data_IF_369617560876
#
_entry.id   IF_369617560876
#
_cell.length_a   1.000
_cell.length_b   1.000
_cell.length_c   1.000
_cell.angle_alpha   90.00
_cell.angle_beta   90.00
_cell.angle_gamma   90.00
#
_symmetry.space_group_name_H-M   'P 1'
#
loop_
_entity.id
_entity.type
_entity.pdbx_description
1 polymer ?
#
# COMPACT_ATOMS: atom_id res chain seq x y z
N UNK A 1 31.24 16.44 -8.59
CA UNK A 1 30.54 17.49 -9.03
C UNK A 1 29.98 18.34 -8.16
N UNK A 2 29.80 20.02 -8.88
CA UNK A 2 29.20 20.89 -7.98
C UNK A 2 27.27 20.63 -7.37
N UNK A 3 26.86 20.46 -6.65
CA UNK A 3 25.92 20.37 -5.90
C UNK A 3 24.80 21.44 -6.21
N UNK A 4 23.91 21.72 -7.07
CA UNK A 4 23.05 22.98 -7.34
C UNK A 4 22.08 22.81 -6.29
N UNK A 5 21.32 24.18 -5.34
CA UNK A 5 20.63 23.88 -4.17
C UNK A 5 20.79 22.52 -3.21
N UNK A 6 21.44 22.10 -3.02
CA UNK A 6 21.73 21.52 -1.93
C UNK A 6 21.43 22.07 -0.88
N UNK A 7 20.52 21.50 -0.04
CA UNK A 7 20.30 22.97 1.08
C UNK A 7 21.33 22.35 2.54
N UNK A 8 21.55 22.69 3.53
CA UNK A 8 22.30 23.51 4.13
C UNK A 8 21.86 24.25 5.55
N UNK A 9 21.44 23.81 6.72
CA UNK A 9 20.97 24.57 7.77
C UNK A 9 21.64 24.20 9.06
N UNK A 10 21.26 25.00 10.12
CA UNK A 10 21.51 24.55 11.65
C UNK A 10 20.49 24.04 12.54
N UNK A 11 20.15 22.84 13.10
CA UNK A 11 19.69 22.09 13.39
C UNK A 11 18.59 23.31 14.74
N UNK A 12 19.28 24.01 15.73
CA UNK A 12 18.80 24.95 17.02
C UNK A 12 17.45 25.71 16.02
N UNK A 13 19.06 26.38 15.18
CA UNK A 13 17.73 27.81 15.06
C UNK A 13 17.52 27.87 13.65
N UNK A 14 17.19 26.58 13.02
CA UNK A 14 16.60 26.62 11.25
C UNK A 14 17.34 27.47 10.60
N UNK A 15 18.60 28.22 10.96
CA UNK A 15 18.87 28.91 9.67
C UNK A 15 19.90 28.17 8.91
N UNK A 16 19.45 28.83 7.52
CA UNK A 16 19.77 27.79 6.54
C UNK A 16 20.24 28.35 4.69
N UNK A 17 20.91 28.29 4.31
CA UNK A 17 21.00 28.60 2.85
C UNK A 17 20.89 27.12 1.74
N UNK A 18 20.90 27.85 0.34
CA UNK A 18 20.76 26.50 -0.69
C UNK A 18 22.17 27.10 -1.13
N UNK A 19 22.80 26.13 -1.68
CA UNK A 19 23.75 26.26 -2.55
C UNK A 19 23.90 26.70 -4.35
N UNK A 20 25.03 27.85 -4.37
CA UNK A 20 24.63 28.33 -5.90
C UNK A 20 24.69 27.62 -6.95
N UNK A 21 25.00 27.85 -8.03
CA UNK A 21 25.40 27.18 -9.37
C UNK A 21 26.76 26.69 -9.44
N UNK A 22 27.13 26.85 -8.09
CA UNK A 22 28.88 26.90 -8.12
C UNK A 22 29.16 25.50 -7.45
N UNK A 23 28.01 25.35 -6.43
CA UNK A 23 27.62 24.11 -5.19
C UNK A 23 28.50 25.12 -4.00
N UNK A 24 28.68 26.50 -3.94
CA UNK A 24 28.56 27.14 -2.55
C UNK A 24 27.86 27.75 -1.91
N UNK A 25 27.85 28.00 -0.94
CA UNK A 25 26.82 28.64 0.25
C UNK A 25 27.73 29.22 1.13
N UNK A 26 26.80 30.33 1.94
CA UNK A 26 27.40 31.11 2.96
C UNK A 26 26.33 31.19 4.21
N UNK A 27 26.67 30.50 5.42
CA UNK A 27 26.01 30.96 6.38
C UNK A 27 26.56 31.54 7.61
N UNK A 28 25.58 32.57 7.81
CA UNK A 28 26.62 33.58 9.46
C UNK A 28 25.15 32.91 10.88
N UNK A 29 26.17 32.43 11.72
CA UNK A 29 25.57 32.08 13.47
C UNK A 29 26.39 32.31 14.03
N UNK A 30 25.72 32.59 14.94
CA UNK A 30 26.12 32.96 16.71
C UNK A 30 27.08 31.78 17.00
N UNK A 31 28.34 32.55 17.72
CA UNK A 31 29.04 31.68 18.33
C UNK A 31 28.91 31.09 18.98
N UNK A 32 29.38 29.48 19.14
CA UNK A 32 29.05 28.58 19.99
C UNK A 32 28.80 26.74 19.45
N UNK A 33 27.97 26.35 20.03
CA UNK A 33 27.92 24.78 19.29
C UNK A 33 26.96 24.79 18.53
N UNK A 34 27.55 24.56 17.07
CA UNK A 34 26.82 24.49 15.88
C UNK A 34 26.71 22.92 15.34
N UNK A 35 25.29 22.28 15.05
CA UNK A 35 24.77 21.79 14.17
C UNK A 35 24.55 21.59 13.11
N UNK A 36 25.13 21.53 11.95
CA UNK A 36 24.69 21.38 10.74
C UNK A 36 24.51 20.69 9.73
N UNK A 37 23.05 20.32 9.06
CA UNK A 37 22.73 19.46 8.48
C UNK A 37 22.80 19.64 7.16
N UNK A 38 23.68 18.43 5.93
CA UNK A 38 23.39 18.83 4.67
C UNK A 38 22.61 17.58 3.62
N UNK A 39 21.84 18.58 3.04
CA UNK A 39 20.77 17.20 2.31
C UNK A 39 20.82 17.77 0.63
N UNK A 40 20.57 16.57 -0.07
CA UNK A 40 20.37 16.73 -1.62
C UNK A 40 19.72 15.67 -1.66
N UNK A 41 18.19 16.53 -2.64
CA UNK A 41 17.26 14.73 -3.53
C UNK A 41 18.28 14.29 -4.11
N UNK A 42 18.23 12.63 -3.55
CA UNK A 42 19.29 11.11 -4.44
C UNK A 42 20.77 11.49 -4.03
N UNK A 43 20.92 11.83 -2.51
CA UNK A 43 22.15 12.01 -1.93
C UNK A 43 21.64 11.70 -0.47
N UNK A 44 22.80 11.12 0.46
CA UNK A 44 22.93 10.42 1.74
C UNK A 44 23.38 11.95 2.16
N UNK A 45 22.26 12.36 3.32
CA UNK A 45 22.55 13.60 4.08
C UNK A 45 23.48 13.12 5.53
N UNK A 46 24.38 14.27 5.66
CA UNK A 46 25.14 14.38 6.64
C UNK A 46 24.89 15.58 7.63
N UNK A 47 25.63 15.47 8.74
CA UNK A 47 25.65 16.20 10.12
C UNK A 47 26.95 16.25 10.26
N UNK A 48 27.36 17.48 10.69
CA UNK A 48 28.33 17.94 11.16
C UNK A 48 28.30 19.18 12.38
N UNK A 49 28.68 18.09 13.78
CA UNK A 49 28.68 18.69 14.77
C UNK A 49 29.93 19.43 14.78
N UNK A 50 30.07 21.37 15.57
CA UNK A 50 31.26 22.02 16.01
C UNK A 50 31.04 22.52 17.52
N UNK A 51 31.99 22.13 18.24
CA UNK A 51 32.06 22.37 19.78
C UNK A 51 32.62 24.15 19.75
N UNK A 52 32.23 24.62 20.21
CA UNK A 52 32.78 26.51 20.32
C UNK A 52 32.96 26.82 19.20
N UNK A 53 32.81 26.95 18.02
CA UNK A 53 32.92 27.68 17.07
C UNK A 53 32.82 29.20 17.34
N UNK A 54 34.14 30.28 17.27
CA UNK A 54 34.27 31.46 17.33
C UNK A 54 34.46 31.90 15.94
N UNK A 55 34.93 31.27 15.13
CA UNK A 55 35.69 32.09 14.05
C UNK A 55 35.35 31.56 12.84
N UNK A 56 35.53 32.40 11.56
CA UNK A 56 35.17 31.95 10.29
C UNK A 56 35.82 30.72 10.16
N UNK A 57 34.99 29.63 9.22
CA UNK A 57 35.45 28.44 9.01
C UNK A 57 34.93 27.57 7.68
N UNK A 58 36.00 27.70 6.91
CA UNK A 58 35.34 27.03 5.66
C UNK A 58 35.52 25.15 5.73
N UNK A 59 33.84 25.11 4.81
CA UNK A 59 33.69 23.67 5.19
C UNK A 59 33.49 23.14 3.89
N UNK A 60 34.27 21.94 3.65
CA UNK A 60 33.68 21.40 2.38
C UNK A 60 32.80 20.42 3.07
N UNK A 61 31.57 20.12 2.16
CA UNK A 61 30.69 18.99 2.26
C UNK A 61 30.46 17.86 1.06
N UNK A 62 30.99 17.02 1.28
CA UNK A 62 30.73 16.09 -0.19
C UNK A 62 29.42 14.83 0.69
N UNK A 63 28.60 14.70 -0.21
CA UNK A 63 27.44 13.89 -0.32
C UNK A 63 27.99 13.11 -1.06
N UNK A 64 27.08 12.18 -0.83
CA UNK A 64 27.32 10.71 -1.39
C UNK A 64 26.31 10.17 -1.79
N UNK A 65 25.94 9.64 -3.28
CA UNK A 65 24.62 9.31 -4.22
C UNK A 65 24.30 8.17 -3.05
N UNK A 66 23.15 8.73 -3.15
CA UNK A 66 22.25 7.41 -2.56
C UNK A 66 21.28 6.70 -3.38
N UNK A 67 22.02 5.41 -3.77
CA UNK A 67 22.03 4.45 -4.96
C UNK A 67 20.74 3.12 -3.82
N UNK A 68 20.37 3.62 -2.73
CA UNK A 68 19.15 3.01 -2.11
C UNK A 68 17.79 3.69 -2.57
N UNK A 69 17.15 3.32 -3.67
CA UNK A 69 15.71 3.93 -3.56
C UNK A 69 15.25 2.99 -2.30
N UNK A 70 15.34 4.12 -1.34
CA UNK A 70 14.13 3.56 0.22
C UNK A 70 13.03 3.38 -1.26
N UNK A 71 12.67 1.71 -1.15
CA UNK A 71 10.81 1.46 -1.17
C UNK A 71 10.78 2.53 -0.11
N UNK A 72 9.76 3.67 -1.71
CA UNK A 72 8.67 4.28 -0.42
C UNK A 72 7.43 3.00 0.04
N UNK A 73 7.98 2.91 1.62
CA UNK A 73 6.74 2.16 1.87
C UNK A 73 5.77 2.86 2.16
N UNK A 74 4.46 2.85 1.35
CA UNK A 74 3.41 3.87 1.45
C UNK A 74 2.57 3.43 2.64
N UNK A 75 2.58 4.00 3.71
CA UNK A 75 1.95 3.74 4.90
C UNK A 75 0.57 3.70 4.51
N UNK A 76 -0.55 3.37 5.23
CA UNK A 76 -1.69 3.40 4.94
C UNK A 76 -2.33 4.57 5.18
N UNK A 77 -1.78 5.62 6.26
CA UNK A 77 -2.04 6.95 5.87
C UNK A 77 -1.93 7.66 4.75
N UNK A 78 -1.09 7.16 3.97
CA UNK A 78 -1.29 7.43 2.39
C UNK A 78 -2.01 6.84 1.26
N UNK A 79 -2.24 6.08 1.40
CA UNK A 79 -3.47 5.16 0.85
C UNK A 79 -4.74 5.90 1.08
N UNK A 80 -5.08 6.29 2.34
CA UNK A 80 -6.10 6.78 2.45
C UNK A 80 -6.42 8.21 1.93
N UNK A 81 -5.14 9.01 1.62
CA UNK A 81 -4.76 10.55 0.93
C UNK A 81 -5.53 10.27 0.13
N UNK A 82 -4.45 9.42 -0.66
CA UNK A 82 -4.85 8.78 -2.06
C UNK A 82 -6.65 8.82 -2.55
N UNK A 83 -7.31 7.64 -1.49
CA UNK A 83 -8.34 7.75 -1.31
C UNK A 83 -9.54 8.58 -1.61
N UNK A 84 -8.54 9.90 -0.41
CA UNK A 84 -9.78 11.29 -0.76
C UNK A 84 -9.64 11.61 -2.06
N UNK A 85 -8.40 11.78 -3.03
CA UNK A 85 -8.11 12.21 -4.40
C UNK A 85 -9.22 11.42 -5.22
N UNK A 86 -9.09 10.07 -5.14
CA UNK A 86 -9.59 9.32 -5.86
C UNK A 86 -11.18 10.20 -6.86
N UNK A 87 -10.92 10.19 -7.62
CA UNK A 87 -12.62 11.24 -8.62
C UNK A 87 -13.48 10.02 -8.47
N UNK A 88 -13.63 8.81 -8.24
CA UNK A 88 -14.49 7.86 -8.29
C UNK A 88 -15.11 7.97 -7.37
N UNK A 89 -16.64 8.41 -7.40
CA UNK A 89 -17.36 8.01 -5.94
C UNK A 89 -17.88 6.49 -5.96
N UNK A 90 -17.88 5.92 -4.68
CA UNK A 90 -18.41 5.13 -4.89
C UNK A 90 -17.28 3.50 -5.02
N UNK A 91 -16.38 4.00 -5.19
CA UNK A 91 -15.10 3.15 -5.04
C UNK A 91 -14.33 3.19 -3.74
N UNK A 92 -14.28 1.60 -3.03
CA UNK A 92 -13.42 0.94 -1.84
C UNK A 92 -12.53 0.51 -2.24
N UNK A 93 -11.32 0.22 -1.68
CA UNK A 93 -10.17 -0.12 -1.82
C UNK A 93 -9.97 -1.39 -0.67
N UNK A 94 -9.83 -2.17 -0.88
CA UNK A 94 -9.86 -3.97 0.80
C UNK A 94 -8.06 -3.85 0.21
N UNK A 95 -7.52 -4.21 1.36
CA UNK A 95 -6.16 -4.83 1.53
C UNK A 95 -6.06 -6.32 1.95
N UNK A 96 -5.40 -6.93 2.03
CA UNK A 96 -5.41 -8.78 2.60
C UNK A 96 -5.64 -7.90 3.98
N UNK A 97 -4.78 -7.08 4.54
CA UNK A 97 -4.64 -7.05 6.31
C UNK A 97 -6.24 -6.88 6.57
N UNK A 98 -7.18 -5.71 5.65
CA UNK A 98 -8.34 -5.19 6.33
C UNK A 98 -9.27 -6.47 6.24
N UNK A 99 -9.24 -7.63 5.06
CA UNK A 99 -10.09 -8.42 4.37
C UNK A 99 -9.64 -9.63 5.55
N UNK A 100 -8.41 -9.70 6.04
CA UNK A 100 -7.90 -10.87 7.21
C UNK A 100 -8.90 -10.36 8.40
N UNK A 101 -8.41 -8.91 8.95
CA UNK A 101 -8.66 -8.57 10.21
C UNK A 101 -10.27 -8.16 10.75
N UNK A 102 -11.08 -8.60 9.37
CA UNK A 102 -12.98 -9.11 9.80
C UNK A 102 -13.21 -10.00 10.47
N UNK A 103 -13.87 -9.64 11.53
CA UNK A 103 -14.84 -10.56 11.83
C UNK A 103 -15.28 -11.82 11.23
N UNK A 104 -15.35 -13.12 11.51
CA UNK A 104 -16.30 -13.91 10.68
C UNK A 104 -16.50 -15.14 11.41
N UNK A 105 -17.55 -15.68 11.20
CA UNK A 105 -18.08 -16.92 12.02
C UNK A 105 -17.42 -18.26 11.24
N UNK A 106 -16.87 -18.74 12.38
CA UNK A 106 -16.07 -20.06 11.78
C UNK A 106 -14.66 -19.51 12.21
N UNK A 107 -13.85 -18.28 11.97
CA UNK A 107 -12.81 -17.84 11.73
C UNK A 107 -12.04 -18.22 10.82
N UNK A 108 -12.79 -18.07 9.69
CA UNK A 108 -12.25 -17.84 8.28
C UNK A 108 -12.51 -16.52 7.82
N UNK A 109 -11.97 -15.73 7.61
CA UNK A 109 -11.65 -14.65 6.78
C UNK A 109 -12.62 -14.97 5.51
N UNK A 110 -13.59 -13.84 5.06
CA UNK A 110 -14.55 -13.98 3.86
C UNK A 110 -14.44 -12.69 2.97
N UNK A 111 -13.86 -12.62 1.86
CA UNK A 111 -14.58 -11.49 1.12
C UNK A 111 -15.94 -10.81 0.81
N UNK A 112 -16.85 -11.70 0.90
CA UNK A 112 -17.89 -11.50 0.51
C UNK A 112 -18.28 -11.20 1.83
N UNK A 113 -18.15 -11.55 2.85
CA UNK A 113 -18.49 -11.08 4.23
C UNK A 113 -17.95 -9.66 4.60
N UNK A 114 -16.35 -9.41 4.59
CA UNK A 114 -16.11 -8.00 4.23
C UNK A 114 -16.66 -7.34 4.03
N UNK A 115 -17.15 -7.12 2.68
CA UNK A 115 -18.00 -6.80 1.79
C UNK A 115 -19.45 -6.55 2.34
N UNK A 116 -20.26 -7.44 2.92
CA UNK A 116 -21.36 -6.85 3.35
C UNK A 116 -21.45 -6.02 4.95
N UNK A 117 -20.15 -5.55 5.20
CA UNK A 117 -19.97 -4.65 6.34
C UNK A 117 -19.96 -3.29 5.93
N UNK A 118 -19.80 -3.22 4.58
CA UNK A 118 -20.11 -1.58 3.80
C UNK A 118 -20.77 -1.00 4.07
N UNK A 119 -21.18 0.37 3.78
CA UNK A 119 -22.16 1.09 3.65
C UNK A 119 -22.94 0.66 2.69
N UNK A 120 -23.79 0.60 2.63
CA UNK A 120 -24.78 0.61 1.02
C UNK A 120 -25.13 -0.97 0.58
N UNK A 121 -24.66 -2.02 0.62
CA UNK A 121 -24.36 -3.36 1.14
C UNK A 121 -25.31 -4.24 1.91
N UNK A 122 -26.38 -4.80 1.69
CA UNK A 122 -27.13 -5.63 1.97
C UNK A 122 -26.55 -7.17 2.19
N UNK A 123 -26.85 -7.91 3.32
CA UNK A 123 -26.30 -9.23 3.15
C UNK A 123 -28.25 -10.26 2.66
N UNK A 124 -28.15 -11.25 2.11
CA UNK A 124 -29.13 -11.87 1.66
C UNK A 124 -29.37 -12.45 3.00
N UNK A 125 -30.61 -13.29 2.89
CA UNK A 125 -31.76 -14.14 3.71
C UNK A 125 -30.78 -14.89 4.99
N UNK A 126 -30.26 -15.00 6.45
CA UNK A 126 -29.71 -15.65 7.23
C UNK A 126 -28.78 -16.23 6.72
N UNK A 127 -27.39 -14.85 6.69
CA UNK A 127 -25.98 -15.44 6.61
C UNK A 127 -25.64 -15.88 5.68
N UNK A 128 -26.25 -16.32 4.62
CA UNK A 128 -25.67 -17.02 3.04
C UNK A 128 -24.83 -16.01 2.71
N UNK A 129 -24.21 -16.01 1.64
CA UNK A 129 -23.14 -15.24 0.59
C UNK A 129 -24.33 -14.53 -0.42
N UNK A 130 -25.12 -14.17 -0.45
CA UNK A 130 -25.79 -13.07 -0.89
C UNK A 130 -24.99 -11.14 -0.83
N UNK A 131 -25.01 -10.81 -1.90
CA UNK A 131 -24.41 -9.92 -2.02
C UNK A 131 -25.70 -8.60 -2.74
N UNK A 132 -26.23 -7.35 -1.72
CA UNK A 132 -27.01 -7.14 -2.34
C UNK A 132 -26.40 -5.60 -2.39
N UNK A 133 -26.56 -4.95 -3.15
CA UNK A 133 -25.51 -3.54 -3.21
C UNK A 133 -26.32 -2.29 -3.76
N UNK A 134 -26.80 -1.04 -3.27
CA UNK A 134 -28.00 -0.21 -3.13
C UNK A 134 -29.01 -0.37 -3.92
N UNK A 135 -29.70 -1.89 -3.69
CA UNK A 135 -31.05 -1.73 -3.71
C UNK A 135 -30.87 -3.23 -5.18
N UNK A 136 -29.67 -3.31 -5.81
CA UNK A 136 -29.71 -4.30 -6.60
C UNK A 136 -29.55 -5.41 -6.16
N UNK A 137 -30.10 -6.36 -7.19
CA UNK A 137 -30.23 -7.94 -7.03
C UNK A 137 -28.80 -8.55 -7.05
N UNK A 138 -28.67 -9.70 -6.47
CA UNK A 138 -27.57 -10.41 -6.17
C UNK A 138 -26.71 -10.84 -8.03
N UNK A 139 -27.35 -11.10 -8.81
CA UNK A 139 -27.35 -11.43 -10.27
C UNK A 139 -26.82 -10.18 -10.74
N UNK A 140 -26.74 -8.50 -10.59
CA UNK A 140 -26.36 -7.42 -10.63
C UNK A 140 -25.15 -7.31 -10.32
N UNK A 141 -24.52 -7.90 -9.66
CA UNK A 141 -22.74 -7.41 -9.34
C UNK A 141 -21.84 -8.05 -10.42
N UNK A 142 -20.69 -8.00 -10.76
CA UNK A 142 -19.68 -8.15 -11.04
C UNK A 142 -18.89 -8.87 -10.32
N UNK A 143 -18.47 -10.02 -10.62
CA UNK A 143 -17.07 -10.77 -9.62
C UNK A 143 -15.42 -11.14 -10.55
N UNK A 144 -14.48 -10.41 -10.35
CA UNK A 144 -13.62 -11.10 -11.62
C UNK A 144 -12.38 -11.16 -10.24
N UNK A 145 -11.62 -12.01 -10.83
CA UNK A 145 -10.11 -12.03 -10.52
C UNK A 145 -9.32 -11.85 -11.87
N UNK A 146 -8.01 -11.02 -11.20
CA UNK A 146 -7.46 -10.77 -12.78
C UNK A 146 -8.24 -10.25 -13.82
N UNK A 147 -9.45 -9.59 -13.73
CA UNK A 147 -9.88 -9.52 -14.86
C UNK A 147 -10.53 -10.36 -15.21
N UNK A 148 -10.99 -11.75 -14.96
CA UNK A 148 -11.25 -12.65 -15.40
C UNK A 148 -12.61 -12.98 -14.51
N UNK A 149 -13.87 -12.63 -15.42
CA UNK A 149 -15.13 -12.97 -14.95
C UNK A 149 -15.58 -14.28 -13.88
N UNK A 150 -16.26 -14.30 -12.76
CA UNK A 150 -16.40 -15.38 -11.96
C UNK A 150 -17.78 -15.82 -11.25
N UNK A 151 -18.32 -16.73 -12.19
CA UNK A 151 -19.80 -16.74 -12.11
C UNK A 151 -20.44 -17.60 -10.77
N UNK A 152 -19.42 -18.03 -10.19
CA UNK A 152 -19.74 -19.28 -8.65
C UNK A 152 -18.76 -18.25 -7.54
N UNK A 153 -19.29 -17.72 -7.33
CA UNK A 153 -18.92 -16.88 -5.94
C UNK A 153 -19.03 -17.53 -4.41
N UNK A 154 -19.64 -18.57 -4.34
CA UNK A 154 -20.23 -19.59 -3.32
C UNK A 154 -19.97 -21.06 -2.92
N UNK A 155 -19.84 -21.55 -2.04
CA UNK A 155 -19.31 -22.83 -1.92
C UNK A 155 -20.47 -23.54 -1.02
N UNK A 156 -20.78 -24.68 -0.71
CA UNK A 156 -21.56 -25.14 0.17
C UNK A 156 -22.85 -24.42 0.54
N UNK A 157 -23.53 -24.31 -0.65
CA UNK A 157 -24.82 -23.39 -0.07
C UNK A 157 -25.24 -22.07 0.26
N UNK A 158 -23.33 -21.26 0.35
CA UNK A 158 -23.45 -19.85 -0.12
C UNK A 158 -22.89 -19.75 1.52
N UNK A 159 -22.20 -20.58 2.05
CA UNK A 159 -21.76 -20.31 3.62
C UNK A 159 -19.83 -19.91 3.25
N UNK A 160 -19.33 -20.04 2.49
CA UNK A 160 -18.49 -19.89 2.30
C UNK A 160 -18.23 -19.06 0.75
N UNK A 161 -17.67 -18.27 0.52
CA UNK A 161 -16.98 -17.57 -0.31
C UNK A 161 -15.82 -18.64 -1.62
N UNK A 162 -15.82 -18.57 -2.50
CA UNK A 162 -15.25 -19.12 -3.45
C UNK A 162 -13.42 -18.75 -3.45
N UNK A 163 -13.34 -17.34 -2.77
CA UNK A 163 -12.03 -16.56 -2.76
C UNK A 163 -11.28 -17.16 -1.63
N UNK A 164 -9.95 -17.72 -2.11
CA UNK A 164 -9.10 -17.77 -0.99
C UNK A 164 -8.36 -16.24 -0.32
N UNK A 165 -8.69 -15.98 0.74
CA UNK A 165 -8.25 -14.76 1.29
C UNK A 165 -6.92 -14.48 1.84
N UNK A 166 -5.85 -16.01 1.23
CA UNK A 166 -4.46 -15.94 1.39
C UNK A 166 -3.90 -15.72 0.23
N UNK A 167 -4.28 -15.92 -0.99
CA UNK A 167 -3.91 -15.93 -2.46
C UNK A 167 -4.44 -14.22 -2.45
N UNK A 168 -4.81 -13.88 -1.92
CA UNK A 168 -5.39 -12.23 -2.56
C UNK A 168 -4.11 -11.00 -1.78
N UNK A 169 -3.73 -10.25 -2.72
CA UNK A 169 -3.21 -8.87 -2.80
C UNK A 169 -4.29 -8.00 -1.99
N UNK A 170 -5.34 -7.50 -2.86
CA UNK A 170 -6.17 -6.28 -2.48
C UNK A 170 -7.21 -6.30 -3.56
N UNK A 171 -8.58 -5.87 -3.21
CA UNK A 171 -9.79 -6.17 -4.11
C UNK A 171 -10.25 -4.43 -4.19
N UNK A 172 -10.62 -4.19 -5.31
CA UNK A 172 -11.67 -3.45 -5.45
C UNK A 172 -12.84 -3.52 -5.63
N UNK A 173 -13.26 -2.46 -4.96
CA UNK A 173 -15.23 -2.34 -4.77
C UNK A 173 -15.65 -1.26 -5.51
N UNK A 174 -16.55 -1.53 -6.61
CA UNK A 174 -17.11 -0.32 -7.26
C UNK A 174 -18.60 -0.57 -6.78
N UNK A 175 -18.83 0.41 -6.12
CA UNK A 175 -20.88 0.59 -5.82
C UNK A 175 -21.54 1.00 -6.76
N UNK A 176 -20.95 1.89 -7.16
CA UNK A 176 -21.73 2.94 -8.47
C UNK A 176 -20.74 3.61 -8.99
N UNK A 177 -20.89 4.16 -10.29
CA UNK A 177 -19.56 4.72 -11.36
C UNK A 177 -18.49 4.44 -11.65
N UNK A 178 -18.59 2.88 -11.90
CA UNK A 178 -17.52 2.14 -12.29
C UNK A 178 -17.19 2.36 -13.84
N UNK A 179 -16.02 2.17 -13.90
CA UNK A 179 -15.10 2.66 -15.53
C UNK A 179 -15.53 1.74 -16.46
N UNK A 180 -16.29 2.49 -17.81
CA UNK A 180 -16.27 1.59 -18.75
C UNK A 180 -16.28 0.72 -19.59
N UNK A 181 -14.63 0.08 -18.39
CA UNK A 181 -14.15 -1.57 -19.10
C UNK A 181 -14.95 -2.47 -18.21
N UNK A 182 -15.48 -2.21 -17.36
CA UNK A 182 -16.35 -3.29 -16.94
C UNK A 182 -18.09 -2.89 -17.26
N UNK A 183 -18.65 -4.26 -18.18
CA UNK A 183 -19.87 -4.35 -18.41
C UNK A 183 -20.58 -5.81 -18.24
N UNK A 184 -21.59 -5.39 -18.26
CA UNK A 184 -22.61 -6.85 -18.34
C UNK A 184 -23.53 -7.03 -16.95
N UNK A 185 -22.87 -5.74 -15.45
CA UNK A 185 -23.76 -5.99 -14.48
C UNK A 185 -24.27 -4.23 -14.20
N UNK A 186 -25.18 -4.35 -13.44
CA UNK A 186 -25.93 -2.71 -13.35
C UNK A 186 -25.62 -2.33 -11.46
N UNK A 187 -25.28 -3.19 -10.81
CA UNK A 187 -25.26 -3.09 -9.17
C UNK A 187 -23.74 -2.74 -8.38
N UNK A 188 -23.00 -3.77 -9.10
CA UNK A 188 -21.57 -3.50 -8.59
C UNK A 188 -20.70 -4.08 -9.33
N UNK A 189 -19.52 -4.07 -9.12
CA UNK A 189 -18.02 -4.40 -9.54
C UNK A 189 -17.37 -4.50 -8.24
N UNK A 190 -16.60 -6.29 -8.29
CA UNK A 190 -15.56 -6.54 -6.93
C UNK A 190 -14.76 -7.36 -7.81
N UNK A 191 -13.57 -6.06 -7.87
CA UNK A 191 -12.41 -6.96 -9.23
C UNK A 191 -11.18 -7.22 -8.23
N UNK A 192 -11.18 -8.47 -7.76
CA UNK A 192 -9.91 -9.19 -7.27
C UNK A 192 -8.84 -9.44 -7.72
N UNK A 193 -7.61 -8.29 -7.03
CA UNK A 193 -6.10 -9.16 -7.66
C UNK A 193 -5.23 -9.75 -6.35
N UNK A 194 -4.85 -11.38 -7.55
CA UNK A 194 -3.92 -12.47 -6.44
C UNK A 194 -2.90 -11.82 -6.03
N UNK A 195 -2.09 -12.55 -5.54
CA UNK A 195 -1.03 -11.74 -4.55
C UNK A 195 0.42 -12.58 -6.00
N UNK A 196 1.28 -11.61 -6.36
CA UNK A 196 2.47 -11.88 -6.68
C UNK A 196 3.16 -12.59 -5.63
N UNK A 197 4.40 -14.08 -6.25
CA UNK A 197 5.43 -14.57 -4.78
C UNK A 197 5.98 -13.73 -4.94
N UNK A 198 7.24 -14.12 -3.48
CA UNK A 198 7.78 -13.06 -3.04
C UNK A 198 9.40 -13.37 -3.58
N UNK A 199 9.63 -12.36 -4.76
CA UNK A 199 10.77 -12.85 -5.53
C UNK A 199 11.99 -13.04 -4.37
N UNK A 200 12.15 -12.79 -3.57
CA UNK A 200 13.78 -12.89 -2.68
C UNK A 200 13.75 -13.60 -1.70
N UNK A 201 12.77 -14.34 -0.93
CA UNK A 201 12.50 -15.17 0.51
C UNK A 201 11.10 -16.22 0.12
N UNK A 202 11.48 -17.26 0.70
CA UNK A 202 10.15 -18.17 0.82
C UNK A 202 9.26 -17.95 1.68
N UNK A 203 8.35 -18.16 1.41
CA UNK A 203 7.32 -17.51 2.76
C UNK A 203 6.20 -18.95 2.96
N UNK A 204 5.57 -18.79 4.12
CA UNK A 204 4.48 -20.06 4.00
C UNK A 204 3.46 -19.70 5.17
N UNK A 205 2.29 -19.70 4.90
CA UNK A 205 1.21 -19.88 6.05
C UNK A 205 0.05 -20.80 6.04
N UNK A 206 -0.24 -21.39 7.07
CA UNK A 206 -0.97 -22.82 7.28
C UNK A 206 -1.83 -22.15 8.36
N UNK A 207 -3.28 -22.24 7.96
CA UNK A 207 -4.28 -21.60 8.83
C UNK A 207 -5.21 -23.21 8.64
N UNK A 208 -5.70 -23.12 10.11
CA UNK A 208 -6.69 -24.47 10.06
C UNK A 208 -8.29 -23.83 10.85
N UNK A 209 -9.27 -23.57 9.96
CA UNK A 209 -10.55 -23.25 10.61
C UNK A 209 -11.38 -24.51 11.32
N UNK A 210 -12.39 -24.57 11.79
CA UNK A 210 -13.68 -25.20 12.48
C UNK A 210 -13.79 -26.17 10.90
N UNK A 211 -13.96 -25.79 10.10
CA UNK A 211 -14.63 -25.90 8.93
C UNK A 211 -13.74 -25.97 7.86
N UNK A 212 -12.63 -25.59 7.86
CA UNK A 212 -12.08 -25.30 6.65
C UNK A 212 -9.76 -25.63 7.34
N UNK A 213 -9.46 -25.75 6.26
CA UNK A 213 -8.01 -25.43 6.01
C UNK A 213 -7.40 -24.92 4.68
N UNK A 214 -6.76 -23.80 5.15
CA UNK A 214 -5.63 -23.20 4.12
C UNK A 214 -4.19 -23.46 4.49
N UNK A 215 -3.55 -23.83 3.20
CA UNK A 215 -1.86 -23.66 3.14
C UNK A 215 -1.94 -22.60 1.88
N UNK A 216 -0.87 -21.68 1.64
CA UNK A 216 -0.35 -21.35 0.91
C UNK A 216 1.62 -20.93 1.13
N UNK A 217 1.91 -21.43 -0.04
CA UNK A 217 3.64 -20.96 0.02
C UNK A 217 3.83 -20.19 -1.35
N UNK A 218 4.75 -19.60 -0.97
CA UNK A 218 5.58 -18.38 -1.99
C UNK A 218 6.85 -18.58 -2.19
N UNK A 219 7.66 -18.09 -3.12
CA UNK A 219 9.05 -17.97 -3.20
C UNK A 219 9.57 -17.90 -4.90
N UNK A 220 10.28 -17.20 -4.79
CA UNK A 220 11.40 -16.80 -5.82
C UNK A 220 11.54 -18.66 -6.72
N UNK A 221 11.06 -18.61 -7.88
CA UNK A 221 12.07 -19.77 -8.69
C UNK A 221 13.23 -18.91 -9.09
N UNK A 222 13.19 -18.11 -9.22
CA UNK A 222 14.31 -17.18 -10.08
C UNK A 222 14.88 -16.20 -9.64
N UNK A 223 15.82 -15.89 -8.65
CA UNK A 223 15.67 -14.71 -7.60
C UNK A 223 15.70 -13.97 -8.41
N UNK A 224 15.12 -12.45 -7.83
CA UNK A 224 14.80 -11.16 -8.45
C UNK A 224 14.50 -11.42 -9.84
N UNK A 225 13.65 -12.35 -10.14
CA UNK A 225 13.00 -12.25 -11.79
C UNK A 225 11.88 -13.05 -11.83
N UNK A 226 11.67 -14.54 -11.39
CA UNK A 226 10.59 -15.21 -11.26
C UNK A 226 9.72 -15.68 -9.51
N UNK A 227 9.18 -15.49 -9.51
CA UNK A 227 7.90 -16.28 -8.26
C UNK A 227 6.67 -16.98 -8.77
N UNK A 228 6.65 -17.68 -7.29
CA UNK A 228 5.37 -18.63 -7.57
C UNK A 228 4.73 -17.81 -6.55
N UNK A 229 3.33 -18.27 -6.09
CA UNK A 229 2.29 -18.30 -5.40
C UNK A 229 1.36 -19.65 -5.56
N UNK A 230 1.24 -20.37 -4.49
CA UNK A 230 0.60 -21.47 -4.45
C UNK A 230 -0.41 -21.83 -3.04
N UNK A 231 -1.49 -21.38 -3.68
CA UNK A 231 -2.45 -21.22 -2.22
C UNK A 231 -3.58 -22.56 -2.66
#
# INVERSE_FOLDING_TARGET
ESLIGASVYEVASRKGSATNSYGFFSLTLPPGNIRLHASYIGYESCSFNFTELDRDTLLNIELRPNARLEEVVVTASERDRLSVNNTLMGTMEFSQKTIKATPTLFGESDIVKTLQLTPGVASGTEGLAGLYVRGGDQDGNLFLIDGNPVYQINHVGGLFSAFNPEAIRNLDFFKAGFPARYGGRLSSVVDVHTKEGNMKEYHGSAMLGLTSGNLNFEGPIIKDRTSFNAS
#
